data_IF_197174207558
#
_entry.id   IF_197174207558
#
_cell.length_a   1.000
_cell.length_b   1.000
_cell.length_c   1.000
_cell.angle_alpha   90.00
_cell.angle_beta   90.00
_cell.angle_gamma   90.00
#
_symmetry.space_group_name_H-M   'P 1'
#
loop_
_entity.id
_entity.type
_entity.pdbx_description
1 polymer ?
#
# COMPACT_ATOMS: atom_id res chain seq x y z
N UNK A 1 24.94 -3.76 -0.32
CA UNK A 1 24.66 -3.26 -1.50
C UNK A 1 23.65 -1.67 -1.08
N UNK A 2 22.27 -2.67 -0.36
CA UNK A 2 21.49 -1.80 0.29
C UNK A 2 21.40 -0.70 0.96
N UNK A 3 22.94 -0.12 1.87
CA UNK A 3 22.88 0.56 2.93
C UNK A 3 23.37 2.00 1.91
N UNK A 4 23.43 1.67 0.44
CA UNK A 4 23.55 2.81 -0.10
C UNK A 4 22.20 3.60 -0.94
N UNK A 5 21.44 3.15 -0.85
CA UNK A 5 19.81 3.45 -1.24
C UNK A 5 19.04 4.15 -0.33
N UNK A 6 19.57 3.41 1.16
CA UNK A 6 18.64 3.91 2.50
C UNK A 6 19.63 5.36 3.66
N UNK A 7 19.22 6.01 3.15
CA UNK A 7 20.03 7.27 4.60
C UNK A 7 20.48 6.30 5.74
N UNK A 8 21.28 5.90 6.07
CA UNK A 8 21.98 5.49 6.81
C UNK A 8 22.33 6.38 7.99
N UNK A 9 21.78 6.18 9.12
CA UNK A 9 21.73 4.66 9.92
C UNK A 9 20.36 4.98 10.00
N UNK A 10 19.14 3.40 9.24
CA UNK A 10 17.95 3.90 10.07
C UNK A 10 17.30 2.84 10.79
N UNK A 11 16.04 3.03 11.43
CA UNK A 11 15.89 2.11 12.10
C UNK A 11 14.64 0.96 11.48
N UNK A 12 14.73 -0.13 11.84
CA UNK A 12 13.63 -1.29 11.37
C UNK A 12 12.69 -1.67 12.73
N UNK A 13 11.32 -1.18 12.46
CA UNK A 13 10.04 -1.01 13.13
C UNK A 13 9.17 -2.09 12.95
N UNK A 14 9.24 -3.57 13.80
CA UNK A 14 8.66 -4.47 13.22
C UNK A 14 7.26 -4.45 13.79
N UNK A 15 5.97 -4.79 13.31
CA UNK A 15 4.60 -4.67 14.63
C UNK A 15 4.33 -5.86 13.37
N UNK A 16 4.85 -6.38 12.99
CA UNK A 16 3.89 -7.94 11.98
C UNK A 16 3.01 -8.81 13.14
N UNK A 17 4.05 -9.07 14.15
CA UNK A 17 3.28 -10.16 15.07
C UNK A 17 3.83 -10.09 16.50
N UNK A 18 2.42 -9.98 17.39
CA UNK A 18 1.12 -10.54 17.04
C UNK A 18 0.17 -8.82 16.27
N UNK A 19 -0.15 -8.98 15.42
CA UNK A 19 -1.26 -8.28 14.92
C UNK A 19 -1.85 -7.61 15.69
N UNK A 20 -1.49 -6.54 16.43
CA UNK A 20 -1.75 -5.64 17.59
C UNK A 20 -3.06 -4.66 17.39
N UNK A 21 -3.73 -4.70 16.42
CA UNK A 21 -4.85 -3.80 16.44
C UNK A 21 -5.71 -4.66 15.38
N UNK A 22 -7.29 -4.19 16.11
CA UNK A 22 -8.63 -4.88 15.61
C UNK A 22 -8.78 -3.76 14.09
N UNK A 23 -8.26 -2.30 14.73
CA UNK A 23 -8.33 -1.43 13.73
C UNK A 23 -7.12 -1.02 13.04
N UNK A 24 -7.59 -0.86 11.24
CA UNK A 24 -6.86 -0.82 10.23
C UNK A 24 -6.24 0.52 10.54
N UNK A 25 -6.62 1.89 11.10
CA UNK A 25 -6.22 3.08 11.02
C UNK A 25 -5.40 2.82 11.83
N UNK A 26 -4.78 2.04 13.08
CA UNK A 26 -4.22 2.47 14.09
C UNK A 26 -2.19 2.30 13.34
N UNK A 27 -1.98 1.58 12.23
CA UNK A 27 -0.90 1.68 11.64
C UNK A 27 -0.30 2.84 11.04
N UNK A 28 -1.75 2.92 10.20
CA UNK A 28 -1.26 4.52 9.58
C UNK A 28 -1.10 5.59 10.64
N UNK A 29 -2.10 5.43 12.09
CA UNK A 29 -2.13 6.61 12.85
C UNK A 29 -0.37 6.63 12.93
N UNK A 30 0.41 5.49 13.47
CA UNK A 30 1.57 5.62 13.83
C UNK A 30 2.57 5.92 12.84
N UNK A 31 2.07 5.56 11.69
CA UNK A 31 3.01 5.90 10.64
C UNK A 31 2.90 7.58 10.60
N UNK A 32 1.84 8.27 10.37
CA UNK A 32 1.78 9.79 11.19
C UNK A 32 2.26 10.65 12.08
N UNK A 33 2.52 9.96 12.97
CA UNK A 33 3.34 9.97 14.06
C UNK A 33 4.93 10.06 14.03
N UNK A 34 5.32 8.54 13.48
CA UNK A 34 6.68 8.47 13.11
C UNK A 34 7.45 9.21 12.19
N UNK A 35 6.46 9.86 10.98
CA UNK A 35 6.90 10.71 9.59
C UNK A 35 7.49 11.98 10.54
N UNK A 36 6.41 12.46 11.29
CA UNK A 36 6.65 13.37 11.65
C UNK A 36 7.54 13.76 12.83
N UNK A 37 7.94 12.98 13.37
CA UNK A 37 9.29 12.50 14.46
C UNK A 37 10.15 12.62 13.41
N UNK A 38 10.40 11.77 12.31
CA UNK A 38 11.25 11.68 11.56
C UNK A 38 11.59 13.13 10.96
N UNK A 39 10.36 14.18 10.91
CA UNK A 39 10.85 15.46 9.79
C UNK A 39 11.51 16.65 11.27
N UNK A 40 11.11 16.21 12.08
CA UNK A 40 11.74 16.75 13.01
C UNK A 40 13.49 16.43 13.60
N UNK A 41 13.90 15.55 12.89
CA UNK A 41 14.83 15.11 12.91
C UNK A 41 15.71 13.79 13.81
N UNK A 42 14.35 12.97 14.01
CA UNK A 42 14.20 11.23 14.22
C UNK A 42 15.17 10.44 13.27
N UNK A 43 15.93 9.95 13.35
CA UNK A 43 16.30 8.38 12.37
C UNK A 43 15.47 8.29 11.47
N UNK A 44 15.66 7.91 9.85
CA UNK A 44 14.56 7.99 9.06
C UNK A 44 14.28 6.02 9.58
N UNK A 45 13.04 5.73 9.66
CA UNK A 45 12.99 4.30 9.64
C UNK A 45 11.92 3.46 8.36
N UNK A 46 12.05 2.07 8.77
CA UNK A 46 11.35 1.26 8.00
C UNK A 46 10.15 0.56 8.96
N UNK A 47 9.09 1.14 8.73
CA UNK A 47 8.03 0.19 9.34
C UNK A 47 7.48 -1.10 8.80
N UNK A 48 7.63 -2.16 9.13
CA UNK A 48 6.73 -3.32 8.25
C UNK A 48 5.30 -3.82 9.54
N UNK A 49 4.37 -4.33 8.84
CA UNK A 49 3.08 -4.84 9.81
C UNK A 49 2.54 -5.00 8.77
N UNK A 50 1.17 -6.29 9.60
CA UNK A 50 0.15 -7.12 9.06
C UNK A 50 -1.02 -6.94 9.81
N UNK A 51 -2.20 -6.57 8.72
CA UNK A 51 -3.52 -6.88 9.35
C UNK A 51 -4.07 -8.54 9.52
N UNK A 52 -4.92 -9.16 10.19
CA UNK A 52 -5.54 -10.17 9.99
C UNK A 52 -6.88 -9.90 9.04
N UNK A 53 -7.60 -8.75 9.00
CA UNK A 53 -8.90 -8.87 7.89
C UNK A 53 -8.78 -7.64 7.87
N UNK A 54 -8.83 -7.01 6.89
CA UNK A 54 -9.12 -5.22 6.85
C UNK A 54 -9.41 -5.24 5.36
N UNK A 55 -9.64 -3.84 5.22
CA UNK A 55 -10.17 -3.57 3.96
C UNK A 55 -9.91 -2.19 3.92
N UNK A 56 -8.74 -1.34 3.00
CA UNK A 56 -8.18 0.07 3.32
C UNK A 56 -8.93 0.89 1.48
N UNK A 57 -9.37 1.44 2.26
CA UNK A 57 -9.91 2.98 1.27
C UNK A 57 -9.09 3.62 0.59
N UNK A 58 -9.02 4.28 -0.09
CA UNK A 58 -8.64 5.46 -0.82
C UNK A 58 -9.84 6.99 -0.51
N UNK A 59 -9.11 7.97 -0.13
CA UNK A 59 -10.07 9.11 -0.23
C UNK A 59 -11.06 9.09 -1.72
N UNK A 60 -10.67 8.59 -2.81
CA UNK A 60 -11.57 8.83 -3.83
C UNK A 60 -12.43 7.46 -3.79
N UNK A 61 -12.19 6.55 -2.84
CA UNK A 61 -13.51 5.30 -3.21
C UNK A 61 -14.20 6.06 -1.76
N UNK A 62 -14.29 6.71 -0.66
CA UNK A 62 -14.88 7.08 0.35
C UNK A 62 -15.92 7.85 -0.84
N UNK A 63 -15.80 8.53 -1.45
CA UNK A 63 -16.66 9.60 -2.07
C UNK A 63 -17.88 8.83 -3.27
N UNK A 64 -17.77 7.58 -3.40
CA UNK A 64 -18.12 7.10 -4.32
C UNK A 64 -19.98 6.83 -3.71
N UNK A 65 -20.67 6.84 -4.70
CA UNK A 65 -22.44 7.91 -4.19
C UNK A 65 -22.70 6.40 -3.31
N UNK A 66 -22.55 5.26 -3.32
CA UNK A 66 -22.71 4.05 -2.36
C UNK A 66 -21.96 3.68 -1.44
N UNK A 67 -20.92 4.27 -1.35
CA UNK A 67 -19.47 3.85 -0.50
C UNK A 67 -19.87 3.70 1.13
N UNK A 68 -20.73 4.00 1.71
CA UNK A 68 -21.07 3.92 3.23
C UNK A 68 -21.81 2.34 2.94
N UNK A 69 -22.62 1.98 2.15
CA UNK A 69 -23.02 1.00 2.00
C UNK A 69 -22.05 -0.24 1.61
N UNK A 70 -21.75 -0.36 0.90
CA UNK A 70 -20.51 -1.03 0.70
C UNK A 70 -19.53 -1.13 1.93
N UNK A 71 -19.11 -0.51 2.68
CA UNK A 71 -18.37 -0.37 3.70
C UNK A 71 -19.26 -0.95 4.66
N UNK A 72 -20.61 -1.00 4.91
CA UNK A 72 -21.07 -1.57 5.96
C UNK A 72 -21.35 -3.24 5.49
N UNK A 73 -21.71 -3.68 4.52
CA UNK A 73 -21.18 -4.80 3.75
C UNK A 73 -20.01 -5.52 4.28
N UNK A 74 -18.98 -4.80 4.02
CA UNK A 74 -17.82 -5.32 4.18
C UNK A 74 -17.69 -5.62 5.90
N UNK A 75 -17.85 -4.60 6.78
CA UNK A 75 -17.88 -4.75 8.26
C UNK A 75 -18.90 -5.79 8.51
N UNK A 76 -20.01 -6.02 7.74
CA UNK A 76 -20.80 -7.35 7.93
C UNK A 76 -19.88 -8.75 7.56
N UNK A 77 -19.50 -8.77 6.40
CA UNK A 77 -18.34 -9.63 6.55
C UNK A 77 -17.32 -10.04 7.27
N UNK A 78 -17.31 -8.68 8.40
CA UNK A 78 -15.79 -9.21 9.04
C UNK A 78 -14.98 -8.47 8.94
N UNK A 79 -14.64 -7.68 8.20
CA UNK A 79 -13.88 -6.70 7.85
C UNK A 79 -13.66 -5.54 8.71
N UNK A 80 -12.43 -4.98 8.87
CA UNK A 80 -11.62 -3.84 9.59
C UNK A 80 -12.27 -2.82 8.61
N UNK A 81 -12.71 -1.78 8.17
CA UNK A 81 -12.62 -1.15 7.12
C UNK A 81 -12.13 0.40 7.96
N UNK A 82 -10.94 0.63 6.74
CA UNK A 82 -10.61 1.98 7.51
C UNK A 82 -9.92 2.90 5.79
N UNK A 83 -10.25 4.50 5.82
CA UNK A 83 -9.71 5.19 4.88
C UNK A 83 -8.33 5.78 5.21
N UNK A 84 -7.60 5.71 4.28
CA UNK A 84 -6.08 5.98 4.38
C UNK A 84 -6.43 7.25 3.89
N UNK A 85 -5.33 8.14 4.46
CA UNK A 85 -3.99 9.88 3.65
C UNK A 85 -3.57 9.40 3.14
N UNK A 86 -3.51 8.44 2.60
CA UNK A 86 -2.20 8.26 1.14
C UNK A 86 -3.03 8.49 -0.17
N UNK A 87 -2.51 7.91 -1.07
CA UNK A 87 -2.82 7.73 -2.33
C UNK A 87 -3.11 6.21 -2.68
N UNK A 88 -3.84 6.18 -4.09
CA UNK A 88 -4.17 4.94 -4.21
C UNK A 88 -5.96 4.65 -4.00
N UNK A 89 -6.07 3.41 -4.96
CA UNK A 89 -7.67 2.61 -4.62
C UNK A 89 -7.77 1.77 -3.13
N UNK A 90 -8.82 0.97 -3.30
CA UNK A 90 -9.15 0.10 -2.44
C UNK A 90 -8.12 -1.41 -2.49
N UNK A 91 -7.61 -1.56 -1.14
CA UNK A 91 -6.42 -2.65 -0.98
C UNK A 91 -7.08 -3.58 0.32
N UNK A 92 -7.60 -4.86 0.16
CA UNK A 92 -7.91 -5.88 1.46
C UNK A 92 -6.30 -6.80 1.72
N UNK A 93 -6.68 -6.41 3.16
CA UNK A 93 -5.37 -7.02 4.07
C UNK A 93 -5.78 -7.94 4.51
N UNK A 94 -4.72 -9.10 4.84
CA UNK A 94 -5.21 -10.60 5.10
C UNK A 94 -3.51 -10.43 5.93
N UNK A 95 -3.21 -11.58 6.49
CA UNK A 95 -2.00 -12.43 6.72
C UNK A 95 -0.97 -12.63 5.65
N UNK A 96 -1.78 -12.60 4.23
CA UNK A 96 -0.83 -12.73 3.01
C UNK A 96 -0.48 -11.68 3.03
N UNK A 97 -0.43 -10.48 3.26
CA UNK A 97 -0.27 -9.36 2.93
C UNK A 97 0.96 -8.53 3.67
N UNK A 98 1.86 -8.23 3.69
CA UNK A 98 2.57 -7.32 4.17
C UNK A 98 2.92 -6.20 3.66
N UNK A 99 3.05 -5.07 4.91
CA UNK A 99 2.68 -3.61 4.52
C UNK A 99 4.08 -2.86 4.83
N UNK A 100 5.03 -2.53 3.96
CA UNK A 100 6.29 -1.81 4.65
C UNK A 100 6.03 -0.57 4.45
N UNK A 101 6.25 0.23 4.79
CA UNK A 101 6.51 1.76 4.84
C UNK A 101 7.79 2.40 5.40
N UNK A 102 8.37 3.18 4.19
CA UNK A 102 9.67 3.69 4.30
C UNK A 102 9.69 4.76 4.74
N UNK A 103 9.48 5.46 5.50
CA UNK A 103 9.53 6.83 6.39
C UNK A 103 10.90 7.88 6.42
N UNK A 104 11.36 8.95 5.72
CA UNK A 104 11.84 9.40 5.72
C UNK A 104 11.98 11.02 5.58
N UNK A 105 13.31 11.89 5.96
CA UNK A 105 13.22 13.42 5.89
C UNK A 105 13.14 13.67 4.36
N UNK A 106 12.77 14.55 4.34
CA UNK A 106 12.54 15.51 3.00
C UNK A 106 13.39 16.63 3.28
N UNK A 107 14.08 16.88 2.04
CA UNK A 107 15.35 17.73 1.74
C UNK A 107 14.40 18.97 1.65
N UNK A 108 14.88 20.43 1.89
CA UNK A 108 14.23 21.40 2.26
C UNK A 108 13.94 21.94 0.27
N UNK A 109 12.84 22.39 0.19
CA UNK A 109 12.63 22.46 -1.89
C UNK A 109 12.19 21.16 -2.47
N UNK A 110 12.61 20.07 -2.13
CA UNK A 110 12.37 18.90 -2.65
C UNK A 110 11.05 19.04 -2.89
N UNK A 111 11.05 18.84 -4.34
CA UNK A 111 9.59 18.54 -5.46
C UNK A 111 9.49 17.04 -5.77
N UNK A 112 10.90 16.37 -6.40
CA UNK A 112 10.36 15.31 -6.79
C UNK A 112 9.68 13.76 -6.15
N UNK A 113 8.79 13.64 -6.12
CA UNK A 113 8.27 12.68 -5.29
C UNK A 113 8.40 11.57 -6.40
N UNK A 114 9.15 11.44 -7.63
CA UNK A 114 9.20 10.26 -8.33
C UNK A 114 10.17 9.64 -8.08
N UNK A 115 11.62 10.26 -7.63
CA UNK A 115 12.83 9.86 -6.91
C UNK A 115 12.62 8.75 -5.95
N UNK A 116 11.57 8.97 -4.69
CA UNK A 116 11.26 8.40 -3.82
C UNK A 116 10.64 7.08 -4.45
N UNK A 117 10.14 6.85 -5.20
CA UNK A 117 9.30 5.62 -5.47
C UNK A 117 10.00 4.72 -6.36
N UNK A 118 11.47 5.80 -7.00
CA UNK A 118 12.45 5.02 -7.72
C UNK A 118 13.22 4.34 -6.64
N UNK A 119 13.56 4.91 -5.71
CA UNK A 119 14.54 4.17 -4.33
C UNK A 119 13.60 2.95 -3.90
N UNK A 120 12.36 3.37 -3.97
CA UNK A 120 12.04 1.58 -2.90
C UNK A 120 11.69 0.65 -3.85
N UNK A 121 11.83 0.65 -5.60
CA UNK A 121 11.54 0.28 -6.51
C UNK A 121 12.89 -0.73 -6.52
N UNK A 122 13.67 0.14 -6.74
CA UNK A 122 15.25 -0.44 -6.96
C UNK A 122 15.52 -1.10 -5.48
N UNK A 123 15.01 -1.18 -4.23
CA UNK A 123 15.21 -1.80 -2.91
C UNK A 123 15.16 -3.27 -3.09
N UNK A 124 13.42 -2.98 -3.80
CA UNK A 124 12.75 -4.39 -4.22
C UNK A 124 13.13 -4.86 -5.11
N UNK A 125 13.65 -4.76 -6.17
CA UNK A 125 14.17 -5.12 -7.14
C UNK A 125 15.79 -5.58 -7.01
N UNK A 126 16.82 -4.92 -6.14
CA UNK A 126 17.98 -5.51 -6.06
C UNK A 126 17.82 -6.65 -4.71
N UNK A 127 16.63 -6.71 -4.12
CA UNK A 127 16.63 -7.85 -2.70
C UNK A 127 16.09 -8.85 -3.11
N UNK A 128 14.99 -8.66 -4.29
CA UNK A 128 14.45 -10.03 -4.94
C UNK A 128 15.27 -10.76 -6.10
N UNK A 129 16.17 -10.10 -6.35
CA UNK A 129 17.24 -10.31 -7.88
C UNK A 129 18.35 -11.23 -6.91
N UNK A 130 18.31 -11.11 -5.62
CA UNK A 130 19.05 -12.38 -4.82
C UNK A 130 18.58 -14.04 -4.79
N UNK A 131 17.22 -14.09 -4.97
CA UNK A 131 16.34 -14.44 -5.00
C UNK A 131 16.08 -15.14 -6.30
N UNK A 132 16.45 -14.90 -7.68
CA UNK A 132 16.24 -15.30 -8.93
C UNK A 132 15.04 -14.27 -9.11
N UNK A 133 14.85 -13.43 -8.90
CA UNK A 133 13.25 -12.81 -9.50
C UNK A 133 13.19 -11.80 -10.42
N UNK A 134 12.78 -11.38 -11.06
CA UNK A 134 12.72 -10.20 -12.08
C UNK A 134 12.03 -9.82 -12.17
N UNK A 135 12.24 -8.56 -11.08
CA UNK A 135 10.83 -7.13 -10.40
C UNK A 135 10.91 -6.08 -11.71
N UNK A 136 9.86 -6.07 -11.79
CA UNK A 136 9.81 -4.70 -12.99
C UNK A 136 8.64 -3.52 -12.71
N UNK A 137 8.58 -2.60 -13.07
CA UNK A 137 7.72 -1.22 -12.44
C UNK A 137 7.04 -0.88 -14.01
N UNK A 138 5.79 -0.52 -13.41
CA UNK A 138 4.84 0.02 -14.20
C UNK A 138 3.52 -0.61 -13.87
N UNK A 139 2.13 0.03 -14.27
CA UNK A 139 0.95 -0.41 -14.41
C UNK A 139 0.59 -1.43 -14.49
N UNK A 140 -0.38 -2.39 -13.80
CA UNK A 140 -0.28 -3.65 -14.36
C UNK A 140 -2.00 -3.61 -14.93
N UNK A 141 -2.37 -3.62 -16.39
CA UNK A 141 -3.53 -2.79 -16.71
C UNK A 141 -4.71 -4.30 -15.82
N UNK A 142 -5.85 -3.82 -15.17
CA UNK A 142 -6.64 -5.11 -14.53
C UNK A 142 -6.14 -5.84 -13.47
N UNK A 143 -5.09 -5.04 -12.46
CA UNK A 143 -4.96 -5.07 -11.04
C UNK A 143 -5.72 -3.86 -10.26
N UNK A 144 -6.22 -4.59 -9.34
CA UNK A 144 -6.61 -3.67 -8.07
C UNK A 144 -5.77 -2.68 -7.45
N UNK A 145 -5.96 -1.30 -7.30
CA UNK A 145 -5.02 0.08 -7.04
C UNK A 145 -4.31 0.37 -7.99
N UNK A 146 -4.36 -0.14 -9.09
CA UNK A 146 -2.96 0.67 -10.12
C UNK A 146 -2.51 1.88 -10.23
N UNK A 147 -1.48 1.94 -10.32
CA UNK A 147 -0.44 2.96 -10.36
C UNK A 147 1.01 2.47 -11.10
N UNK A 148 1.79 3.70 -11.33
CA UNK A 148 2.47 3.99 -12.54
C UNK A 148 4.03 3.24 -12.01
N UNK A 149 3.70 2.93 -10.30
CA UNK A 149 4.77 1.95 -9.87
C UNK A 149 4.27 0.79 -9.18
N UNK A 150 3.52 0.30 -10.04
CA UNK A 150 3.27 -1.42 -9.56
C UNK A 150 3.94 -1.89 -9.67
N UNK A 151 4.76 -3.23 -8.84
CA UNK A 151 5.53 -3.93 -9.18
C UNK A 151 5.34 -4.95 -9.35
N UNK A 152 5.65 -5.70 -10.44
CA UNK A 152 5.18 -7.40 -11.11
C UNK A 152 6.38 -8.12 -11.05
N UNK A 153 6.13 -9.87 -11.09
CA UNK A 153 6.93 -10.42 -11.60
C UNK A 153 5.87 -11.47 -12.57
N UNK A 154 6.53 -11.97 -13.87
CA UNK A 154 6.24 -12.45 -14.90
C UNK A 154 4.67 -12.04 -15.00
N UNK A 155 4.77 -10.54 -15.18
CA UNK A 155 3.57 -9.54 -15.45
C UNK A 155 2.45 -9.41 -14.63
N UNK A 156 2.49 -10.56 -12.84
CA UNK A 156 1.57 -10.31 -12.01
C UNK A 156 2.26 -9.28 -11.16
N UNK A 157 1.33 -8.72 -10.72
CA UNK A 157 1.69 -7.64 -9.66
C UNK A 157 1.58 -8.09 -8.39
N UNK A 158 2.82 -7.69 -8.02
CA UNK A 158 2.78 -8.33 -6.51
C UNK A 158 2.82 -7.31 -5.32
N UNK A 159 3.27 -6.00 -5.58
CA UNK A 159 3.35 -4.99 -4.75
C UNK A 159 2.40 -4.00 -5.32
N UNK A 160 1.99 -2.89 -4.69
CA UNK A 160 1.61 -1.48 -5.15
C UNK A 160 2.10 -0.27 -3.96
N UNK A 161 2.63 0.81 -4.55
CA UNK A 161 3.17 1.59 -3.62
C UNK A 161 2.48 2.95 -4.00
N UNK A 162 2.50 3.49 -2.29
CA UNK A 162 2.04 4.83 -2.48
C UNK A 162 2.98 6.04 -1.74
N UNK A 163 2.45 6.93 -2.00
CA UNK A 163 3.10 8.15 -0.88
C UNK A 163 2.03 9.03 -0.02
N UNK A 164 2.82 9.25 1.12
CA UNK A 164 1.96 10.19 2.09
C UNK A 164 3.50 11.33 2.40
N UNK A 165 2.75 12.60 2.10
CA UNK A 165 3.72 13.87 2.02
C UNK A 165 3.20 14.90 3.10
N UNK A 166 4.21 15.07 4.67
CA UNK A 166 4.14 15.67 5.38
C UNK A 166 5.43 17.19 5.23
N UNK A 167 5.32 18.23 5.62
CA UNK A 167 6.21 19.29 5.34
C UNK A 167 7.41 18.74 5.42
N UNK A 168 7.83 18.19 6.28
CA UNK A 168 9.75 18.22 6.21
C UNK A 168 9.91 16.31 6.19
N UNK A 169 8.94 15.34 6.10
CA UNK A 169 9.24 14.09 5.82
C UNK A 169 8.39 13.60 4.96
N UNK A 170 8.23 12.36 4.32
CA UNK A 170 7.62 11.38 3.86
C UNK A 170 7.11 10.08 3.78
N UNK A 171 6.46 9.60 3.48
CA UNK A 171 6.00 8.24 3.75
C UNK A 171 5.91 7.39 2.21
N UNK A 172 6.68 6.29 1.84
CA UNK A 172 6.50 5.94 0.93
C UNK A 172 5.70 4.19 1.55
N UNK A 173 4.60 3.92 0.90
CA UNK A 173 3.65 2.91 1.82
C UNK A 173 3.72 1.79 0.61
N UNK A 174 4.00 0.91 0.89
CA UNK A 174 4.08 -0.84 -0.02
C UNK A 174 3.12 -1.58 0.55
N UNK A 175 2.24 -2.06 -0.12
CA UNK A 175 1.51 -3.56 0.15
C UNK A 175 2.00 -4.30 -0.97
N UNK A 176 2.15 -5.73 -0.23
CA UNK A 176 3.59 -6.81 -0.96
C UNK A 176 2.54 -8.22 -0.41
N UNK A 177 2.01 -8.85 -1.59
CA UNK A 177 1.68 -9.85 -1.33
C UNK A 177 2.90 -11.08 -1.65
N UNK A 178 2.70 -10.94 -0.32
CA UNK A 178 3.79 -12.62 -0.08
C UNK A 178 3.00 -13.89 -0.17
N UNK A 179 1.67 -14.22 0.01
CA UNK A 179 1.26 -15.44 0.05
C UNK A 179 -0.47 -15.49 -0.28
N UNK A 180 -1.34 -16.42 -0.42
CA UNK A 180 -2.47 -16.51 -0.43
C UNK A 180 -3.15 -16.18 -1.99
N UNK A 181 -4.48 -15.81 -2.23
CA UNK A 181 -4.87 -15.59 -3.49
C UNK A 181 -5.42 -14.30 -4.14
N UNK A 182 -4.38 -14.43 -4.75
CA UNK A 182 -4.27 -12.78 -5.67
C UNK A 182 -5.81 -12.78 -6.42
N UNK A 183 -6.66 -13.88 -6.76
CA UNK A 183 -7.53 -13.96 -7.30
C UNK A 183 -8.89 -13.56 -6.30
N UNK A 184 -8.82 -14.23 -5.13
CA UNK A 184 -9.76 -13.77 -4.70
C UNK A 184 -9.87 -12.39 -3.94
N UNK A 185 -8.42 -11.81 -3.45
CA UNK A 185 -8.50 -10.31 -3.17
C UNK A 185 -9.12 -9.44 -4.22
N UNK A 186 -8.47 -9.93 -5.59
CA UNK A 186 -9.14 -9.09 -6.66
C UNK A 186 -10.80 -9.02 -6.62
N UNK A 187 -11.53 -10.36 -6.79
CA UNK A 187 -13.11 -10.28 -6.45
C UNK A 187 -13.54 -9.82 -5.50
N UNK A 188 -12.85 -9.95 -4.20
CA UNK A 188 -13.77 -8.89 -3.09
C UNK A 188 -13.74 -7.13 -3.70
N UNK A 189 -12.16 -6.66 -4.38
CA UNK A 189 -12.32 -5.96 -4.86
C UNK A 189 -13.55 -5.02 -5.71
N UNK A 190 -13.30 -5.80 -6.63
CA UNK A 190 -14.62 -5.63 -7.50
C UNK A 190 -16.14 -5.78 -7.24
N UNK A 191 -15.97 -6.83 -6.13
CA UNK A 191 -17.22 -6.66 -5.50
C UNK A 191 -17.63 -5.66 -4.44
N UNK A 192 -16.74 -4.62 -3.76
CA UNK A 192 -16.86 -3.50 -3.48
C UNK A 192 -17.23 -2.25 -4.16
N UNK A 193 -16.39 -2.54 -5.65
CA UNK A 193 -16.78 -1.49 -6.53
C UNK A 193 -18.32 -1.52 -7.19
N UNK A 194 -18.91 -2.54 -7.69
CA UNK A 194 -19.81 -3.33 -7.76
C UNK A 194 -21.05 -2.64 -6.79
N UNK A 195 -21.29 -2.65 -5.84
CA UNK A 195 -21.85 -1.84 -4.92
C UNK A 195 -21.64 0.00 -5.03
N UNK A 196 -20.24 0.32 -4.21
CA UNK A 196 -19.73 1.69 -4.35
C UNK A 196 -20.58 2.49 -5.29
N UNK A 197 -20.47 2.12 -6.77
CA UNK A 197 -20.36 2.75 -7.70
C UNK A 197 -21.23 2.69 -8.57
N UNK A 198 -22.53 1.65 -8.28
CA UNK A 198 -23.70 1.11 -8.68
C UNK A 198 -24.38 2.46 -9.10
N UNK A 199 -24.60 1.90 -10.47
CA UNK A 199 -25.63 2.94 -11.35
C UNK A 199 -24.48 4.11 -12.60
N UNK A 200 -23.13 4.01 -11.67
CA UNK A 200 -22.31 4.98 -12.83
C UNK A 200 -21.96 4.72 -13.85
N UNK A 201 -22.01 4.67 -15.24
CA UNK A 201 -21.42 4.12 -16.49
C UNK A 201 -20.92 3.67 -17.05
N UNK A 202 -19.23 4.51 -16.04
CA UNK A 202 -17.97 4.18 -16.52
C UNK A 202 -16.98 4.65 -15.76
N UNK A 203 -15.40 4.39 -15.69
CA UNK A 203 -14.83 5.16 -15.21
C UNK A 203 -14.02 3.86 -13.83
N UNK A 204 -14.41 3.07 -13.95
CA UNK A 204 -13.62 1.78 -12.91
C UNK A 204 -13.11 0.69 -13.13
N UNK A 205 -11.71 0.42 -13.30
CA UNK A 205 -10.48 -0.65 -13.86
C UNK A 205 -11.62 -1.84 -14.02
N UNK A 206 -11.44 -2.25 -14.44
CA UNK A 206 -11.74 -3.63 -15.11
C UNK A 206 -10.89 -4.74 -14.27
N UNK A 207 -11.03 -5.15 -13.23
CA UNK A 207 -10.13 -5.54 -12.23
C UNK A 207 -10.27 -7.12 -12.91
N UNK A 208 -9.34 -7.86 -13.24
CA UNK A 208 -9.33 -9.12 -13.70
C UNK A 208 -8.48 -9.88 -12.94
N UNK A 209 -8.86 -10.93 -12.38
CA UNK A 209 -8.36 -11.17 -11.12
C UNK A 209 -6.87 -11.77 -10.91
N UNK A 210 -6.51 -12.60 -12.38
CA UNK A 210 -5.34 -13.14 -12.77
C UNK A 210 -4.33 -12.84 -12.52
N UNK A 211 -4.40 -11.48 -12.61
CA UNK A 211 -3.33 -10.55 -13.00
C UNK A 211 -2.32 -10.00 -11.30
N UNK A 212 -3.20 -10.16 -10.49
CA UNK A 212 -2.62 -10.15 -8.93
C UNK A 212 -1.90 -11.42 -8.81
N UNK A 213 -0.71 -11.97 -7.91
CA UNK A 213 0.00 -13.05 -7.29
C UNK A 213 -0.51 -13.63 -6.62
#
# INVERSE_FOLDING_TARGET
MISKMLPAPFLIVNTSEPCWSKDALVPFSAEELMCRRVGEGARPLVHIWRHKKAFVLGLRDRRLPYADAAMARLEQDGYAVAVRHSGGAAVPLDPGVVNVSFIFPKQPGETDFRSHFETVYQLFRNTLHEFSLNVRKGEIAGSYCPGDYDLSIEGRKFCGLAQRRQIKAFIVQAFVLVEGEGAARADRVRKFYQIAAAGLKSGFPQIIPHRMV
#
